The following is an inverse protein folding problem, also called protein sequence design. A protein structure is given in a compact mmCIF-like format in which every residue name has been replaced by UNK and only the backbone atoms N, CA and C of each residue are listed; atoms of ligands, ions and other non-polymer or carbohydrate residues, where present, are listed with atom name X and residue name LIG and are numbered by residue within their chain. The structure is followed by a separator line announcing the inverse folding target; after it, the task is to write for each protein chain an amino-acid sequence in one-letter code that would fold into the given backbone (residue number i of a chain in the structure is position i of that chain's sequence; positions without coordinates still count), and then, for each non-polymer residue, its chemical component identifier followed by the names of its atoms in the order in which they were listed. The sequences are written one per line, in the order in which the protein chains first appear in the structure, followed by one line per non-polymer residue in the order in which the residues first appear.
data_IF_867972165769
#
_entry.id   IF_867972165769
#
_cell.length_a   1.000
_cell.length_b   1.000
_cell.length_c   1.000
_cell.angle_alpha   90.00
_cell.angle_beta   90.00
_cell.angle_gamma   90.00
#
_symmetry.space_group_name_H-M   'P 1'
#
loop_
_entity.id
_entity.type
_entity.pdbx_description
1 polymer ?
#
# COMPACT_ATOMS: atom_id res chain seq x y z
N UNK A 1 -107.31 -8.13 38.96
CA UNK A 1 -107.82 -6.74 39.42
C UNK A 1 -106.73 -5.88 37.77
N UNK A 2 -107.46 -4.89 37.66
CA UNK A 2 -107.16 -4.06 36.84
C UNK A 2 -106.59 -3.88 35.31
N UNK A 3 -106.92 -3.80 34.22
CA UNK A 3 -107.34 -2.68 33.48
C UNK A 3 -105.98 -2.35 32.52
N UNK A 4 -105.68 -1.78 31.50
CA UNK A 4 -106.63 -1.56 30.55
C UNK A 4 -105.99 -1.24 29.24
N UNK A 5 -106.78 -1.58 27.83
CA UNK A 5 -106.57 -1.11 27.07
C UNK A 5 -105.85 0.18 26.16
N UNK A 6 -105.40 0.02 24.53
CA UNK A 6 -105.67 -0.21 23.73
C UNK A 6 -105.37 1.14 22.70
N UNK A 7 -105.01 0.48 21.48
CA UNK A 7 -104.88 1.26 20.32
C UNK A 7 -103.93 0.42 19.20
N UNK A 8 -104.87 -0.28 18.24
CA UNK A 8 -105.47 -0.15 16.68
C UNK A 8 -104.00 0.36 15.73
N UNK A 9 -103.51 -0.33 15.35
CA UNK A 9 -103.16 -0.82 14.18
C UNK A 9 -103.12 0.31 12.69
N UNK A 10 -102.80 0.58 11.86
CA UNK A 10 -102.91 0.18 10.61
C UNK A 10 -101.68 -0.10 9.86
N UNK A 11 -101.26 -1.18 8.91
CA UNK A 11 -100.82 -1.50 7.79
C UNK A 11 -100.91 -1.21 6.36
N UNK A 12 -100.19 -0.91 5.49
CA UNK A 12 -99.94 -1.48 3.94
C UNK A 12 -98.60 -0.73 3.54
N UNK A 13 -97.89 -1.43 3.25
CA UNK A 13 -96.94 -2.76 2.48
C UNK A 13 -97.17 -1.66 0.99
N UNK A 14 -96.20 -2.04 -0.35
CA UNK A 14 -94.89 -2.45 -0.39
C UNK A 14 -93.75 -1.82 -1.14
N UNK A 15 -92.18 -1.97 -0.94
CA UNK A 15 -91.32 -1.94 -2.16
C UNK A 15 -91.47 -1.46 -3.05
N UNK A 16 -90.03 -1.25 -3.79
CA UNK A 16 -88.95 -1.95 -3.47
C UNK A 16 -87.37 -1.02 -3.89
N UNK A 17 -86.13 -1.63 -3.75
CA UNK A 17 -84.52 -0.87 -4.57
C UNK A 17 -84.19 0.34 -3.84
N UNK A 18 -83.02 0.17 -3.70
CA UNK A 18 -81.87 -0.05 -4.03
C UNK A 18 -80.72 -0.30 -2.68
N UNK A 19 -79.55 -0.76 -3.00
CA UNK A 19 -78.47 -0.83 -2.50
C UNK A 19 -77.42 0.49 -2.17
N UNK A 20 -76.53 0.57 -1.52
CA UNK A 20 -75.04 0.59 -1.88
C UNK A 20 -74.19 0.74 -0.34
N UNK A 21 -73.07 0.12 -0.31
CA UNK A 21 -72.47 -0.65 0.58
C UNK A 21 -71.57 0.76 1.03
N UNK A 22 -71.08 0.50 2.16
CA UNK A 22 -70.25 1.62 2.78
C UNK A 22 -68.80 0.53 3.49
N UNK A 23 -67.78 0.52 2.36
CA UNK A 23 -66.39 -0.25 2.64
C UNK A 23 -65.54 0.22 4.05
N UNK A 24 -65.15 -0.38 4.66
CA UNK A 24 -63.85 -0.36 5.26
C UNK A 24 -62.80 -0.20 4.35
N UNK A 25 -62.61 1.28 4.54
CA UNK A 25 -61.17 1.78 3.85
C UNK A 25 -59.89 1.26 4.61
N UNK A 26 -59.02 0.64 4.51
CA UNK A 26 -58.23 0.18 5.00
C UNK A 26 -57.03 0.96 3.91
N UNK A 27 -56.10 1.30 4.71
CA UNK A 27 -54.96 2.08 4.00
C UNK A 27 -54.79 2.05 2.53
N UNK A 28 -54.41 3.24 1.93
CA UNK A 28 -54.03 3.79 0.91
C UNK A 28 -52.82 4.38 0.68
N UNK A 29 -52.25 3.73 1.63
CA UNK A 29 -50.37 4.46 1.05
C UNK A 29 -50.25 4.94 -0.14
N UNK A 30 -49.37 6.13 0.01
CA UNK A 30 -49.19 7.68 -1.01
C UNK A 30 -48.83 6.92 -2.16
N UNK A 31 -49.26 6.22 -3.65
CA UNK A 31 -49.48 5.91 -4.61
C UNK A 31 -48.88 7.16 -5.46
N UNK A 32 -48.37 7.35 -5.46
CA UNK A 32 -47.96 8.23 -6.62
C UNK A 32 -45.64 8.74 -6.74
N UNK A 33 -45.20 7.82 -5.98
CA UNK A 33 -44.03 7.91 -6.25
C UNK A 33 -42.68 6.60 -7.09
N UNK A 34 -43.54 5.91 -8.04
CA UNK A 34 -42.96 4.61 -8.08
C UNK A 34 -42.14 5.48 -9.45
N UNK A 35 -42.73 5.64 -10.28
CA UNK A 35 -42.91 6.38 -11.38
C UNK A 35 -41.07 6.73 -11.45
N UNK A 36 -40.63 7.72 -10.76
CA UNK A 36 -39.46 8.49 -10.28
C UNK A 36 -37.96 7.85 -10.42
N UNK A 37 -38.68 7.25 -8.93
CA UNK A 37 -37.95 6.09 -8.28
C UNK A 37 -37.51 4.70 -9.28
N UNK A 38 -38.28 4.53 -10.70
CA UNK A 38 -37.24 3.62 -11.82
C UNK A 38 -36.61 4.55 -12.22
N UNK A 39 -36.97 5.64 -12.97
CA UNK A 39 -36.43 7.13 -13.48
C UNK A 39 -34.91 6.85 -12.31
N UNK A 40 -34.42 7.51 -11.46
CA UNK A 40 -33.80 7.63 -10.58
C UNK A 40 -32.63 6.47 -10.41
N UNK A 41 -33.24 4.86 -10.60
CA UNK A 41 -32.90 3.03 -10.66
C UNK A 41 -32.30 3.67 -11.84
N UNK A 42 -32.88 4.00 -12.92
CA UNK A 42 -32.14 3.49 -14.61
C UNK A 42 -31.31 4.75 -14.46
N UNK A 43 -31.06 5.90 -13.68
CA UNK A 43 -30.01 6.79 -14.04
C UNK A 43 -28.84 6.02 -13.09
N UNK A 44 -29.04 5.90 -12.31
CA UNK A 44 -27.90 5.47 -11.22
C UNK A 44 -27.32 4.21 -12.18
N UNK A 45 -28.07 3.28 -12.84
CA UNK A 45 -27.59 2.32 -13.16
C UNK A 45 -26.53 2.74 -14.44
N UNK A 46 -27.12 3.70 -14.96
CA UNK A 46 -26.36 4.06 -16.31
C UNK A 46 -24.95 5.00 -15.83
N UNK A 47 -25.49 6.24 -14.69
CA UNK A 47 -23.78 6.37 -14.14
C UNK A 47 -23.13 5.07 -13.72
N UNK A 48 -23.56 4.12 -13.24
CA UNK A 48 -22.54 2.81 -12.83
C UNK A 48 -21.68 2.31 -14.20
N UNK A 49 -22.62 1.73 -15.34
CA UNK A 49 -21.98 1.65 -16.14
C UNK A 49 -21.01 2.59 -16.65
N UNK A 50 -21.01 4.03 -17.02
CA UNK A 50 -19.92 5.37 -17.37
C UNK A 50 -19.12 5.11 -16.37
N UNK A 51 -19.29 5.14 -14.86
CA UNK A 51 -18.17 5.02 -14.46
C UNK A 51 -17.30 3.94 -14.29
N UNK A 52 -17.81 2.49 -14.45
CA UNK A 52 -17.52 1.14 -14.68
C UNK A 52 -16.60 1.09 -15.69
N UNK A 53 -17.31 1.56 -17.37
CA UNK A 53 -16.38 2.08 -17.83
C UNK A 53 -15.38 2.62 -18.34
N UNK A 54 -15.12 3.91 -17.86
CA UNK A 54 -14.34 4.76 -17.57
C UNK A 54 -13.00 4.19 -16.75
N UNK A 55 -13.02 3.91 -15.44
CA UNK A 55 -12.65 3.18 -14.98
C UNK A 55 -11.52 1.94 -15.10
N UNK A 56 -12.50 1.38 -15.62
CA UNK A 56 -11.71 0.21 -16.73
C UNK A 56 -10.55 1.01 -17.72
N UNK A 57 -10.84 1.94 -18.87
CA UNK A 57 -10.09 2.51 -19.29
C UNK A 57 -9.27 2.87 -18.73
N UNK A 58 -9.38 3.52 -17.53
CA UNK A 58 -8.38 4.42 -16.53
C UNK A 58 -7.14 3.39 -16.07
N UNK A 59 -7.71 1.80 -15.45
CA UNK A 59 -7.04 0.59 -14.97
C UNK A 59 -6.39 0.69 -16.38
N UNK A 60 -6.61 0.04 -17.41
CA UNK A 60 -5.69 0.00 -18.58
C UNK A 60 -4.75 0.50 -18.77
N UNK A 61 -4.46 2.07 -18.52
CA UNK A 61 -4.12 3.23 -19.46
C UNK A 61 -3.05 2.83 -17.95
N UNK A 62 -3.12 3.02 -16.57
CA UNK A 62 -2.73 2.67 -16.02
C UNK A 62 -1.21 1.62 -15.97
N UNK A 63 -1.95 0.55 -16.22
CA UNK A 63 -1.68 -0.67 -16.59
C UNK A 63 -0.24 -0.52 -17.11
N UNK A 64 -0.33 0.21 -19.00
CA UNK A 64 0.39 -0.08 -19.50
C UNK A 64 1.56 0.95 -19.36
N UNK A 65 1.28 1.94 -18.65
CA UNK A 65 2.20 3.05 -18.32
C UNK A 65 3.23 2.87 -17.28
N UNK A 66 2.03 1.68 -16.18
CA UNK A 66 3.49 1.42 -14.93
C UNK A 66 3.81 0.46 -15.22
N UNK A 67 3.16 -0.70 -15.68
CA UNK A 67 3.70 -2.00 -15.50
C UNK A 67 5.12 -2.64 -16.86
N UNK A 68 6.15 -1.44 -17.63
CA UNK A 68 7.21 -1.22 -17.69
C UNK A 68 8.46 -0.55 -17.16
N UNK A 69 8.46 0.37 -16.29
CA UNK A 69 8.83 1.45 -15.93
C UNK A 69 8.41 1.26 -14.08
N UNK A 70 8.67 0.49 -13.52
CA UNK A 70 8.43 0.94 -12.29
C UNK A 70 9.31 1.68 -11.09
N UNK A 71 10.32 1.74 -11.47
CA UNK A 71 11.56 2.37 -11.32
C UNK A 71 12.84 2.42 -12.35
N UNK A 72 13.09 3.44 -11.73
CA UNK A 72 14.12 4.14 -12.55
C UNK A 72 14.99 3.58 -11.54
N UNK A 73 16.19 2.71 -12.11
CA UNK A 73 16.81 2.11 -10.88
C UNK A 73 18.05 3.18 -11.01
N UNK A 74 18.17 4.32 -9.93
CA UNK A 74 19.42 5.52 -9.92
C UNK A 74 20.72 4.61 -10.42
N UNK A 75 21.61 5.11 -11.03
CA UNK A 75 22.57 4.71 -11.35
C UNK A 75 23.37 4.88 -10.16
N UNK A 76 24.43 3.65 -9.44
CA UNK A 76 25.58 3.57 -8.57
C UNK A 76 26.49 4.25 -9.05
N UNK A 77 27.19 5.13 -8.33
CA UNK A 77 28.15 5.91 -8.78
C UNK A 77 29.45 5.41 -7.74
N UNK A 78 30.26 4.47 -7.91
CA UNK A 78 31.31 3.88 -7.04
C UNK A 78 32.46 4.84 -7.18
N UNK A 79 33.15 5.05 -6.28
CA UNK A 79 33.89 6.12 -6.39
C UNK A 79 35.74 5.10 -6.61
N UNK A 80 36.89 5.60 -6.79
CA UNK A 80 37.35 5.08 -7.23
C UNK A 80 38.24 4.28 -6.18
N UNK A 81 38.08 2.56 -6.79
CA UNK A 81 38.80 1.57 -5.62
C UNK A 81 40.04 1.70 -4.93
N UNK A 82 40.18 2.23 -3.23
CA UNK A 82 41.42 1.53 -2.77
C UNK A 82 42.41 0.55 -3.21
N UNK A 83 43.02 0.13 -4.16
CA UNK A 83 43.81 -1.22 -3.92
C UNK A 83 44.99 -1.00 -3.22
N UNK A 84 45.17 -2.22 -2.51
CA UNK A 84 46.07 -2.32 -1.73
C UNK A 84 46.96 -2.99 -1.67
N UNK A 85 48.25 -3.09 -2.08
CA UNK A 85 49.52 -3.86 -2.55
C UNK A 85 50.66 -3.56 -1.48
N UNK A 86 51.52 -4.34 -1.25
CA UNK A 86 52.76 -4.53 -0.89
C UNK A 86 53.39 -3.47 -1.61
N UNK A 87 54.15 -2.28 -0.70
CA UNK A 87 54.79 -0.94 -1.42
C UNK A 87 53.88 0.00 -1.78
N UNK A 88 52.45 -0.24 -1.68
CA UNK A 88 51.62 0.81 -1.94
C UNK A 88 52.08 2.15 -1.09
N UNK A 89 52.11 3.90 -1.37
CA UNK A 89 52.28 4.58 -0.88
C UNK A 89 51.09 5.06 -0.01
N UNK A 90 50.64 4.55 0.89
CA UNK A 90 49.21 4.96 1.79
C UNK A 90 49.85 4.50 3.26
N UNK A 91 49.92 5.72 4.09
CA UNK A 91 50.14 5.78 5.50
C UNK A 91 49.39 5.04 6.18
N UNK A 92 49.72 4.64 7.76
CA UNK A 92 48.57 4.01 8.15
C UNK A 92 47.48 5.56 8.61
N UNK A 93 47.75 6.39 8.55
CA UNK A 93 46.58 7.20 8.43
C UNK A 93 46.00 7.84 7.64
N UNK A 94 46.67 7.59 6.29
CA UNK A 94 45.63 7.66 4.95
C UNK A 94 44.98 6.31 5.47
N UNK A 95 45.23 5.55 5.37
CA UNK A 95 44.37 3.97 5.83
C UNK A 95 42.93 3.78 6.34
N UNK A 96 43.64 4.59 7.87
CA UNK A 96 42.13 4.81 8.99
C UNK A 96 41.41 6.17 8.45
N UNK A 97 41.82 6.83 7.38
CA UNK A 97 41.11 8.29 7.12
C UNK A 97 40.14 7.49 5.97
N UNK A 98 40.54 6.69 5.05
CA UNK A 98 40.04 5.88 3.90
C UNK A 98 38.66 5.03 4.65
N UNK A 99 39.08 4.11 5.32
CA UNK A 99 38.29 3.09 6.36
C UNK A 99 36.75 4.36 6.83
N UNK A 100 37.36 5.17 7.80
CA UNK A 100 36.26 6.11 8.49
C UNK A 100 35.41 6.95 7.27
N UNK A 101 35.81 7.36 5.75
CA UNK A 101 35.11 8.13 5.04
C UNK A 101 34.51 6.63 4.35
N UNK A 102 34.04 5.63 3.98
CA UNK A 102 33.89 4.34 3.67
C UNK A 102 32.93 3.86 4.55
N UNK A 103 32.52 4.34 5.87
CA UNK A 103 31.75 4.28 7.15
C UNK A 103 32.19 2.62 7.58
N UNK A 104 33.34 2.35 7.71
CA UNK A 104 33.71 0.91 8.59
C UNK A 104 33.98 1.53 9.72
N UNK A 105 33.73 0.82 10.72
CA UNK A 105 33.70 0.61 12.19
C UNK A 105 34.82 0.79 12.69
N UNK A 106 35.06 1.07 13.65
CA UNK A 106 36.80 0.76 14.74
C UNK A 106 36.20 0.01 15.95
N UNK A 107 36.62 -1.26 15.89
CA UNK A 107 36.31 -1.99 17.34
C UNK A 107 36.88 -2.71 17.46
N UNK A 108 37.25 -3.32 18.77
CA UNK A 108 38.33 -3.90 19.17
C UNK A 108 38.81 -5.17 18.62
N UNK A 109 37.43 -6.16 18.10
CA UNK A 109 37.87 -7.15 17.36
C UNK A 109 36.99 -7.64 16.08
N UNK A 110 37.07 -7.40 15.06
CA UNK A 110 36.19 -6.91 14.09
C UNK A 110 36.21 -8.33 13.72
N UNK A 111 34.97 -8.52 14.15
CA UNK A 111 34.09 -9.87 13.28
C UNK A 111 32.73 -9.74 12.28
N UNK A 112 32.46 -8.73 12.49
CA UNK A 112 31.35 -8.64 11.41
C UNK A 112 31.79 -7.55 10.15
N UNK A 113 31.46 -8.15 8.76
CA UNK A 113 31.64 -6.79 8.00
C UNK A 113 31.87 -5.13 8.31
N UNK A 114 32.50 -4.66 7.76
CA UNK A 114 32.47 -3.25 7.61
C UNK A 114 33.34 -2.79 9.09
N UNK A 115 33.98 -3.91 9.46
CA UNK A 115 34.92 -3.13 11.04
C UNK A 115 36.37 -3.50 10.83
N UNK A 116 36.92 -2.92 11.27
CA UNK A 116 38.51 -2.28 11.58
C UNK A 116 38.67 -2.18 12.81
N UNK A 117 39.88 -2.89 13.16
CA UNK A 117 40.96 -2.56 14.29
C UNK A 117 42.33 -1.78 14.50
N UNK A 118 42.95 -1.54 15.00
CA UNK A 118 44.44 -0.72 14.68
C UNK A 118 45.14 -1.10 15.70
N UNK A 119 46.43 -1.49 15.99
CA UNK A 119 47.18 -1.63 16.88
C UNK A 119 48.39 -1.41 16.67
N UNK A 120 48.95 -0.09 16.50
CA UNK A 120 49.81 0.86 16.14
C UNK A 120 50.03 1.05 14.35
N UNK A 121 50.98 -0.07 13.83
CA UNK A 121 50.96 -0.02 12.64
C UNK A 121 50.22 -1.50 11.81
N UNK A 122 49.67 -2.32 12.61
CA UNK A 122 48.69 -3.10 12.26
C UNK A 122 47.12 -2.77 12.22
N UNK A 123 46.73 -3.57 11.30
CA UNK A 123 45.39 -3.12 10.86
C UNK A 123 44.76 -4.74 10.68
N UNK A 124 43.63 -4.82 11.29
CA UNK A 124 42.66 -6.07 11.25
C UNK A 124 41.25 -5.54 10.86
N UNK A 125 40.78 -5.68 8.97
CA UNK A 125 39.96 -5.28 8.55
C UNK A 125 38.95 -6.37 8.13
N UNK A 126 37.95 -6.58 8.21
CA UNK A 126 36.82 -7.18 8.31
C UNK A 126 36.01 -6.44 6.52
N UNK A 127 36.56 -7.09 5.72
CA UNK A 127 36.05 -6.41 3.70
C UNK A 127 34.40 -7.14 3.91
N UNK A 128 34.21 -6.46 3.38
CA UNK A 128 32.29 -6.47 2.96
C UNK A 128 32.40 -7.11 1.67
N UNK A 129 30.91 -8.34 1.72
CA UNK A 129 31.00 -8.45 0.34
C UNK A 129 30.45 -7.35 -0.92
N UNK A 130 30.92 -7.48 -2.38
CA UNK A 130 30.95 -6.57 -3.34
C UNK A 130 31.35 -7.67 -3.71
N UNK A 131 30.05 -6.91 -5.41
CA UNK A 131 29.59 -7.73 -6.36
C UNK A 131 30.00 -6.93 -7.40
N UNK A 132 31.42 -7.18 -7.89
CA UNK A 132 32.16 -6.70 -9.19
C UNK A 132 31.16 -7.21 -10.38
N UNK A 133 31.12 -6.15 -11.84
CA UNK A 133 30.81 -6.45 -12.93
C UNK A 133 31.47 -8.14 -13.42
N UNK A 134 32.35 -8.16 -12.98
CA UNK A 134 33.26 -9.63 -13.71
C UNK A 134 33.18 -10.34 -12.68
N UNK A 135 33.63 -10.64 -10.90
CA UNK A 135 33.11 -11.38 -10.18
C UNK A 135 32.38 -11.39 -8.77
N UNK A 136 32.33 -11.98 -7.71
CA UNK A 136 32.13 -11.52 -6.26
C UNK A 136 32.85 -11.82 -5.68
N UNK A 137 32.80 -11.02 -4.88
CA UNK A 137 34.07 -10.95 -3.75
C UNK A 137 33.57 -11.41 -2.48
N UNK A 138 33.67 -11.98 -1.91
CA UNK A 138 32.84 -12.50 -0.71
C UNK A 138 33.37 -11.84 0.49
N UNK A 139 32.49 -11.83 1.59
CA UNK A 139 33.18 -11.08 2.86
C UNK A 139 34.62 -11.77 3.16
N UNK A 140 35.74 -11.21 3.77
CA UNK A 140 37.06 -11.51 4.35
C UNK A 140 37.49 -10.91 5.12
N UNK A 141 38.20 -11.58 6.15
CA UNK A 141 39.53 -10.76 6.96
C UNK A 141 41.10 -10.65 6.17
N UNK A 142 41.15 -9.13 6.68
CA UNK A 142 42.67 -9.06 6.51
C UNK A 142 43.61 -8.00 6.86
N UNK A 143 44.65 -8.67 7.04
CA UNK A 143 45.84 -8.13 8.43
C UNK A 143 46.75 -6.92 7.34
N UNK A 144 46.26 -5.71 7.45
CA UNK A 144 47.48 -4.98 6.95
C UNK A 144 48.69 -4.52 7.93
N UNK A 145 49.71 -4.49 7.53
CA UNK A 145 50.52 -3.60 8.23
C UNK A 145 51.37 -2.54 7.70
N UNK A 146 51.16 -1.50 7.82
CA UNK A 146 51.39 -0.14 7.56
C UNK A 146 52.39 0.30 8.20
N UNK A 147 53.40 1.00 7.38
CA UNK A 147 54.44 2.18 8.12
C UNK A 147 54.53 3.26 7.28
N UNK A 148 55.28 4.17 7.89
CA UNK A 148 55.45 5.64 7.35
C UNK A 148 55.57 5.76 5.87
N UNK A 149 56.51 4.55 5.18
CA UNK A 149 56.75 4.34 3.71
C UNK A 149 55.52 4.09 2.62
N UNK A 150 54.54 3.47 3.43
CA UNK A 150 53.09 3.07 2.58
C UNK A 150 52.86 1.16 3.73
N UNK A 151 52.73 0.47 2.19
CA UNK A 151 51.99 -0.86 3.13
C UNK A 151 53.42 -1.70 2.92
N UNK A 152 53.04 -2.97 4.14
CA UNK A 152 54.93 -3.28 4.48
C UNK A 152 53.97 -4.94 3.92
N UNK A 153 53.20 -5.18 4.51
CA UNK A 153 52.22 -6.61 4.49
C UNK A 153 50.65 -6.53 4.08
N UNK A 154 49.88 -7.84 3.72
CA UNK A 154 48.91 -7.87 2.96
C UNK A 154 48.53 -9.70 4.16
#
# INVERSE_FOLDING_TARGET
MATRKKKVRRRKAAKPVRRTTGRRRRASAKKRSFGWMKWLAGLLVLALLVVGGYSLYLSKIVRVKFEGKRWAVPARVYARPLELYVGAPVTPEQLQFELELLGYRKVKHPRKPAQWSRAGSRFLIHGREFLFWDAREPSHQLEVRASSNGISSL
#
